data_IF_804492090893
#
_entry.id   IF_804492090893
#
_cell.length_a   1.000
_cell.length_b   1.000
_cell.length_c   1.000
_cell.angle_alpha   90.00
_cell.angle_beta   90.00
_cell.angle_gamma   90.00
#
_symmetry.space_group_name_H-M   'P 1'
#
loop_
_entity.id
_entity.type
_entity.pdbx_description
1 polymer ?
#
# COMPACT_ATOMS: atom_id res chain seq x y z
N UNK A 1 8.96 17.72 -9.98
CA UNK A 1 9.29 17.11 -8.88
C UNK A 1 9.54 16.19 -8.41
N UNK A 2 10.60 16.00 -7.67
CA UNK A 2 11.07 14.64 -7.62
C UNK A 2 10.28 13.86 -6.23
N UNK A 3 10.20 12.97 -6.02
CA UNK A 3 9.82 12.19 -5.22
C UNK A 3 10.99 11.84 -4.10
N UNK A 4 10.63 12.54 -3.01
CA UNK A 4 12.02 12.34 -1.90
C UNK A 4 11.21 11.80 -0.73
N UNK A 5 12.73 11.24 -0.03
CA UNK A 5 12.19 10.44 1.28
C UNK A 5 11.16 11.09 2.13
N UNK A 6 10.49 11.56 3.03
CA UNK A 6 9.22 11.98 3.92
C UNK A 6 10.28 12.00 5.33
N UNK A 7 10.21 13.31 5.64
CA UNK A 7 10.12 13.26 6.78
C UNK A 7 9.10 12.31 8.21
N UNK A 8 9.45 11.90 9.31
CA UNK A 8 8.54 11.31 9.83
C UNK A 8 6.90 12.18 10.23
N UNK A 9 7.86 13.28 10.63
CA UNK A 9 6.55 13.89 10.43
C UNK A 9 5.16 13.79 9.68
N UNK A 10 5.99 14.03 8.22
CA UNK A 10 5.71 13.62 7.27
C UNK A 10 4.58 12.57 6.86
N UNK A 11 5.58 11.66 7.40
CA UNK A 11 4.65 10.42 7.25
C UNK A 11 3.66 10.03 8.39
N UNK A 12 3.45 10.55 9.38
CA UNK A 12 2.62 10.99 10.49
C UNK A 12 1.08 11.59 10.22
N UNK A 13 1.50 12.69 9.28
CA UNK A 13 0.57 13.91 8.77
C UNK A 13 -0.51 12.33 7.78
N UNK A 14 0.39 11.90 6.91
CA UNK A 14 -0.09 11.34 5.61
C UNK A 14 -0.75 10.40 5.70
N UNK A 15 -0.74 9.60 7.13
CA UNK A 15 -1.12 8.65 7.68
C UNK A 15 -2.29 8.89 8.31
N UNK A 16 -2.60 10.10 8.88
CA UNK A 16 -3.71 10.49 9.38
C UNK A 16 -4.99 11.20 8.13
N UNK A 17 -4.55 11.06 6.79
CA UNK A 17 -5.55 10.91 5.93
C UNK A 17 -6.12 9.87 5.15
N UNK A 18 -5.38 8.56 5.71
CA UNK A 18 -5.83 7.59 4.82
C UNK A 18 -5.91 6.36 6.18
N UNK A 19 -7.22 5.17 6.08
CA UNK A 19 -7.62 4.12 6.95
C UNK A 19 -6.47 2.97 6.67
N UNK A 20 -6.04 2.60 7.83
CA UNK A 20 -5.59 1.00 7.62
C UNK A 20 -4.11 1.07 8.02
N UNK A 21 -3.51 2.24 7.37
CA UNK A 21 -1.62 1.81 7.29
C UNK A 21 -1.31 2.64 8.53
N UNK A 22 -0.15 1.79 8.91
CA UNK A 22 0.77 1.93 9.75
C UNK A 22 2.37 2.08 9.74
N UNK A 23 2.96 2.99 9.99
CA UNK A 23 4.30 2.95 9.60
C UNK A 23 5.22 2.29 11.14
N UNK A 24 5.87 1.40 10.08
CA UNK A 24 6.64 0.43 11.01
C UNK A 24 7.85 -0.45 9.85
N UNK A 25 9.16 -0.56 10.79
CA UNK A 25 10.56 -0.84 9.94
C UNK A 25 10.40 0.19 8.59
N UNK A 26 10.87 1.08 8.79
CA UNK A 26 10.89 2.15 7.82
C UNK A 26 10.21 1.44 6.73
N UNK A 27 8.83 1.09 6.55
CA UNK A 27 7.83 0.84 5.74
C UNK A 27 6.16 1.33 5.99
N UNK A 28 5.74 1.70 5.00
CA UNK A 28 3.96 1.90 5.41
C UNK A 28 3.30 0.39 5.29
N UNK A 29 2.48 -0.35 6.27
CA UNK A 29 2.02 -1.43 6.00
C UNK A 29 0.33 -1.74 6.94
N UNK A 30 -0.15 -2.37 5.56
CA UNK A 30 -1.75 -2.96 5.95
C UNK A 30 -2.47 -3.94 6.21
N UNK A 31 -2.22 -4.58 6.73
CA UNK A 31 -3.41 -6.03 7.03
C UNK A 31 -5.02 -5.76 5.81
N UNK A 32 -5.28 -6.34 4.95
CA UNK A 32 -6.70 -6.37 4.34
C UNK A 32 -6.94 -7.87 4.80
N UNK A 33 -8.21 -7.97 5.42
CA UNK A 33 -9.22 -9.30 5.37
C UNK A 33 -10.39 -9.66 4.44
N UNK A 34 -10.55 -10.43 3.63
CA UNK A 34 -11.90 -10.53 2.63
C UNK A 34 -12.50 -11.66 3.54
N UNK A 35 -14.14 -11.85 2.69
CA UNK A 35 -14.91 -12.34 2.99
C UNK A 35 -14.67 -14.24 2.13
N UNK A 36 -13.59 -13.43 1.12
CA UNK A 36 -13.44 -14.58 -0.10
C UNK A 36 -11.71 -15.05 -0.21
N UNK A 37 -11.06 -16.06 -0.55
CA UNK A 37 -9.74 -16.21 -1.25
C UNK A 37 -9.69 -15.16 -2.36
N UNK A 38 -11.01 -15.22 -3.56
CA UNK A 38 -10.70 -15.18 -4.83
C UNK A 38 -10.94 -13.16 -4.72
N UNK A 39 -11.74 -12.76 -3.66
CA UNK A 39 -11.59 -11.49 -3.70
C UNK A 39 -10.17 -10.82 -3.06
N UNK A 40 -9.08 -11.77 -1.92
CA UNK A 40 -7.67 -11.27 -2.26
C UNK A 40 -7.35 -10.89 -3.24
N UNK A 41 -7.47 -12.49 -4.36
CA UNK A 41 -6.67 -12.41 -5.32
C UNK A 41 -7.26 -11.05 -6.01
N UNK A 42 -7.90 -10.95 -6.58
CA UNK A 42 -8.82 -9.66 -6.92
C UNK A 42 -8.08 -8.31 -6.46
N UNK A 43 -8.18 -8.13 -5.59
CA UNK A 43 -7.42 -7.27 -5.19
C UNK A 43 -5.50 -6.79 -5.27
N UNK A 44 -5.06 -8.14 -5.37
CA UNK A 44 -3.30 -8.25 -5.57
C UNK A 44 -3.50 -8.41 -6.96
N UNK A 45 -4.47 -8.72 -7.67
CA UNK A 45 -4.31 -8.32 -9.19
C UNK A 45 -4.18 -6.64 -9.59
N UNK A 46 -5.30 -6.04 -9.07
CA UNK A 46 -5.23 -4.64 -9.37
C UNK A 46 -4.20 -3.77 -8.90
N UNK A 47 -3.46 -4.27 -7.84
CA UNK A 47 -2.09 -3.91 -6.85
C UNK A 47 -1.16 -3.89 -8.30
N UNK A 48 -1.38 -5.17 -8.63
CA UNK A 48 0.17 -5.27 -9.41
C UNK A 48 0.05 -4.63 -10.68
N UNK A 49 -1.20 -4.67 -11.19
CA UNK A 49 -1.49 -3.28 -12.62
C UNK A 49 -1.10 -2.10 -12.63
N UNK A 50 -1.80 -1.59 -11.61
CA UNK A 50 -1.34 -0.01 -10.95
C UNK A 50 0.46 -0.44 -10.68
N UNK A 51 0.75 -0.88 -9.77
CA UNK A 51 2.58 -0.98 -9.60
C UNK A 51 3.14 -0.99 -11.05
N UNK A 52 2.94 -1.82 -11.85
CA UNK A 52 3.77 -1.95 -13.51
C UNK A 52 3.21 -0.35 -13.74
N UNK A 53 1.71 0.10 -13.66
CA UNK A 53 1.86 1.39 -14.51
C UNK A 53 2.81 2.44 -14.04
N UNK A 54 3.09 2.28 -12.47
CA UNK A 54 3.91 3.72 -11.90
C UNK A 54 5.03 3.03 -11.84
N UNK A 55 5.54 1.86 -12.00
CA UNK A 55 7.00 1.34 -11.71
C UNK A 55 6.88 1.22 -9.56
N UNK A 56 6.30 0.92 -9.42
CA UNK A 56 6.41 1.23 -7.71
C UNK A 56 5.96 0.03 -7.02
N UNK A 57 6.46 -1.22 -6.73
CA UNK A 57 6.18 -2.06 -6.73
C UNK A 57 5.86 -2.65 -5.04
N UNK A 58 4.78 -2.65 -4.02
CA UNK A 58 5.09 -3.25 -2.69
C UNK A 58 5.00 -4.67 -2.69
N UNK A 59 5.58 -5.19 -1.52
CA UNK A 59 5.61 -6.31 -1.57
C UNK A 59 4.24 -6.63 -0.50
N UNK A 60 3.82 -8.15 -1.29
CA UNK A 60 2.32 -8.64 -0.60
C UNK A 60 2.80 -9.57 -0.20
N UNK A 61 2.42 -10.34 0.68
CA UNK A 61 1.83 -11.23 1.28
C UNK A 61 0.53 -12.30 1.12
N UNK A 62 0.10 -13.25 1.03
CA UNK A 62 -1.66 -13.45 0.82
C UNK A 62 -1.75 -15.00 1.88
N UNK A 63 -2.18 -14.32 2.70
CA UNK A 63 -2.48 -16.11 3.66
C UNK A 63 -4.07 -16.36 3.82
N UNK A 64 -4.36 -17.09 2.65
CA UNK A 64 -5.88 -17.66 2.46
C UNK A 64 -6.89 -15.91 2.24
N UNK A 65 -7.24 -15.99 2.94
CA UNK A 65 -8.50 -14.46 2.67
C UNK A 65 -7.56 -13.05 3.35
N UNK A 66 -6.38 -12.85 3.22
CA UNK A 66 -5.81 -12.07 4.14
C UNK A 66 -4.45 -11.86 3.90
N UNK A 67 -4.56 -10.42 3.38
CA UNK A 67 -3.08 -9.70 2.34
C UNK A 67 -2.52 -8.83 3.52
N UNK A 68 -0.86 -9.35 3.77
CA UNK A 68 -0.34 -8.24 4.17
C UNK A 68 0.26 -7.28 3.20
N UNK A 69 -0.08 -5.80 2.60
CA UNK A 69 1.03 -5.00 2.18
C UNK A 69 1.78 -4.36 3.02
N UNK A 70 3.18 -4.31 1.55
CA UNK A 70 4.29 -3.28 2.65
C UNK A 70 4.77 -2.47 1.63
N UNK A 71 4.72 -1.47 1.98
CA UNK A 71 5.60 -0.03 1.01
C UNK A 71 6.29 0.54 1.44
N UNK A 72 7.67 0.45 0.73
CA UNK A 72 8.54 1.57 0.63
C UNK A 72 8.82 1.83 -0.69
N UNK A 73 10.10 2.93 -0.24
CA UNK A 73 11.09 3.24 -1.53
C UNK A 73 12.61 2.42 -1.42
N UNK A 74 12.90 1.23 -1.85
CA UNK A 74 14.03 0.82 -2.06
C UNK A 74 15.34 1.58 -2.21
N UNK A 75 15.28 1.82 -3.33
CA UNK A 75 15.70 3.46 -3.73
C UNK A 75 16.14 4.19 -3.26
N UNK A 76 15.50 4.83 -2.43
CA UNK A 76 15.53 6.11 -1.23
C UNK A 76 15.99 5.52 -0.15
N UNK A 77 15.46 4.17 0.40
CA UNK A 77 15.92 3.75 1.66
C UNK A 77 14.55 4.17 2.64
N UNK A 78 13.31 4.24 2.24
CA UNK A 78 12.26 4.36 3.20
C UNK A 78 10.88 5.11 2.57
N UNK A 79 10.33 5.76 3.03
CA UNK A 79 8.91 6.04 2.94
C UNK A 79 8.90 7.18 1.80
N UNK A 80 8.18 7.45 0.70
CA UNK A 80 8.00 8.58 -0.16
C UNK A 80 6.67 8.56 -0.87
N UNK A 81 6.41 10.08 -1.09
CA UNK A 81 4.90 10.08 -1.57
C UNK A 81 4.39 9.09 -2.59
N UNK A 82 5.01 8.57 -3.72
CA UNK A 82 4.92 7.41 -4.16
C UNK A 82 4.59 6.35 -3.70
N UNK A 83 4.66 5.95 -1.85
CA UNK A 83 4.20 4.65 -1.29
C UNK A 83 2.95 5.40 -0.68
N UNK A 84 2.78 6.48 -0.38
CA UNK A 84 1.34 7.03 -0.09
C UNK A 84 0.39 7.10 -1.39
N UNK A 85 0.62 7.21 -2.29
CA UNK A 85 -0.59 7.47 -3.72
C UNK A 85 -0.48 6.14 -3.95
N UNK A 86 0.20 5.34 -3.89
CA UNK A 86 -0.40 4.11 -3.73
C UNK A 86 -1.19 3.26 -2.81
N UNK A 87 -0.89 3.54 -1.22
CA UNK A 87 -1.45 3.31 -0.13
C UNK A 87 -2.92 3.89 -0.53
N UNK A 88 -3.22 4.95 -1.32
CA UNK A 88 -4.39 5.43 -1.28
C UNK A 88 -5.16 4.98 -2.61
N UNK A 89 -4.74 4.72 -3.58
CA UNK A 89 -5.22 3.59 -4.91
C UNK A 89 -5.74 2.34 -4.10
N UNK A 90 -4.76 1.61 -3.37
CA UNK A 90 -5.32 0.41 -2.73
C UNK A 90 -6.33 0.61 -1.94
N UNK A 91 -6.69 1.46 -0.98
CA UNK A 91 -7.71 2.13 0.07
C UNK A 91 -9.00 2.11 -1.26
N UNK A 92 -8.62 2.59 -2.18
CA UNK A 92 -9.62 2.62 -3.02
C UNK A 92 -10.61 1.84 -3.86
N UNK A 93 -9.27 0.52 -4.06
CA UNK A 93 -10.07 -0.83 -4.62
C UNK A 93 -10.41 -1.71 -3.67
N UNK A 94 -9.75 -1.56 -2.72
CA UNK A 94 -10.40 -2.53 -1.49
C UNK A 94 -11.55 -2.24 -1.01
N UNK A 95 -12.12 -1.06 -1.40
CA UNK A 95 -13.28 -0.39 -0.57
C UNK A 95 -14.17 -0.96 -2.11
N UNK A 96 -14.02 -0.48 -3.43
CA UNK A 96 -14.77 -1.24 -4.53
C UNK A 96 -14.92 -2.97 -4.35
N UNK A 97 -14.30 -3.57 -4.26
CA UNK A 97 -14.06 -5.03 -4.92
C UNK A 97 -15.05 -5.72 -3.38
N UNK A 98 -14.93 -4.84 -2.40
CA UNK A 98 -15.45 -5.76 -1.28
C UNK A 98 -16.70 -5.30 -0.96
N UNK A 99 -17.40 -4.12 -1.62
CA UNK A 99 -18.72 -3.82 -1.80
C UNK A 99 -19.59 -4.69 -2.03
#
# INVERSE_FOLDING_TARGET
>A
MMSGLLSKKDIRSNLSNISGWVFEDNKIKRVIQFDTYMASIDVVNAIAKKAEQVNHHPEIIVSYCKILIELTSHDLGGVTTDCFEMATYINSITNDIKK
#
